data_IF_687934763611
#
_entry.id   IF_687934763611
#
_cell.length_a   1.000
_cell.length_b   1.000
_cell.length_c   1.000
_cell.angle_alpha   90.00
_cell.angle_beta   90.00
_cell.angle_gamma   90.00
#
_symmetry.space_group_name_H-M   'P 1'
#
loop_
_entity.id
_entity.type
_entity.pdbx_description
1 polymer ?
#
# COMPACT_ATOMS: atom_id res chain seq x y z
N UNK A 1 13.44 25.85 -16.09
CA UNK A 1 13.15 24.21 -15.83
C UNK A 1 11.37 24.32 -16.17
N UNK A 2 11.57 23.67 -17.55
CA UNK A 2 9.63 23.93 -17.70
C UNK A 2 9.15 22.34 -16.91
N UNK A 3 8.12 22.71 -16.48
CA UNK A 3 7.37 21.69 -15.70
C UNK A 3 6.37 21.03 -16.73
N UNK A 4 6.82 19.80 -17.01
CA UNK A 4 5.71 18.85 -17.83
C UNK A 4 4.50 18.44 -17.09
N UNK A 5 3.49 17.92 -18.23
CA UNK A 5 2.31 17.85 -17.35
C UNK A 5 2.43 15.93 -16.56
N UNK A 6 3.64 15.57 -16.71
CA UNK A 6 3.59 14.39 -15.77
C UNK A 6 4.56 14.82 -14.63
N UNK A 7 5.41 15.82 -14.43
CA UNK A 7 5.49 16.42 -13.26
C UNK A 7 4.22 17.13 -12.22
N UNK A 8 3.50 17.88 -13.28
CA UNK A 8 2.38 18.34 -12.18
C UNK A 8 1.31 16.95 -11.60
N UNK A 9 1.48 15.91 -12.48
CA UNK A 9 1.01 14.65 -11.92
C UNK A 9 0.91 14.05 -10.98
N UNK A 10 2.63 13.41 -10.83
CA UNK A 10 3.18 13.52 -10.08
C UNK A 10 3.36 14.17 -8.42
N UNK A 11 3.47 15.73 -8.67
CA UNK A 11 3.76 16.25 -7.41
C UNK A 11 2.27 16.55 -6.53
N UNK A 12 1.11 16.49 -7.38
CA UNK A 12 -0.41 16.69 -7.06
C UNK A 12 -0.23 15.24 -6.39
N UNK A 13 0.30 13.87 -7.10
CA UNK A 13 -0.19 12.37 -5.86
C UNK A 13 0.56 12.44 -4.94
N UNK A 14 2.24 13.29 -4.99
CA UNK A 14 2.84 13.55 -3.78
C UNK A 14 2.10 14.36 -2.53
N UNK A 15 1.83 15.53 -2.70
CA UNK A 15 1.06 16.49 -1.92
C UNK A 15 0.28 15.65 -1.24
N UNK A 16 -1.34 15.32 -2.35
CA UNK A 16 -2.11 14.32 -1.75
C UNK A 16 -2.06 13.35 -0.84
N UNK A 17 -0.80 12.16 -1.45
CA UNK A 17 -0.24 11.45 -0.45
C UNK A 17 0.40 11.93 0.96
N UNK A 18 1.24 13.01 1.00
CA UNK A 18 1.54 13.62 2.60
C UNK A 18 0.37 14.36 3.26
N UNK A 19 -0.88 15.12 2.62
CA UNK A 19 -2.05 15.47 3.47
C UNK A 19 -2.99 14.64 3.45
N UNK A 20 -3.13 13.28 3.16
CA UNK A 20 -3.95 12.59 3.82
C UNK A 20 -3.48 11.81 4.65
N UNK A 21 -2.00 10.76 3.84
CA UNK A 21 -1.54 9.75 4.40
C UNK A 21 -0.84 9.95 5.78
N UNK A 22 -0.76 11.46 5.90
CA UNK A 22 0.23 11.48 7.22
C UNK A 22 -0.85 11.72 8.46
N UNK A 23 -2.00 12.48 8.37
CA UNK A 23 -3.06 12.32 9.42
C UNK A 23 -3.68 11.26 9.76
N UNK A 24 -3.87 10.19 8.25
CA UNK A 24 -4.90 9.10 8.49
C UNK A 24 -3.99 7.86 9.26
N UNK A 25 -2.63 7.77 8.72
CA UNK A 25 -2.05 6.72 9.83
C UNK A 25 -1.25 7.20 10.86
N UNK A 26 -1.10 8.28 11.31
CA UNK A 26 -1.02 8.92 12.58
C UNK A 26 -2.76 8.21 13.39
N UNK A 27 -3.85 8.66 12.97
CA UNK A 27 -4.93 8.53 13.72
C UNK A 27 -5.16 6.70 13.72
N UNK A 28 -4.70 6.19 12.76
CA UNK A 28 -5.34 4.66 12.66
C UNK A 28 -4.05 4.26 13.83
N UNK A 29 -2.64 4.66 13.86
CA UNK A 29 -1.75 4.18 14.63
C UNK A 29 -2.42 4.72 16.20
N UNK A 30 -2.85 5.60 16.32
CA UNK A 30 -3.66 5.94 17.48
C UNK A 30 -4.73 5.26 18.38
N UNK A 31 -5.44 4.62 17.19
CA UNK A 31 -6.34 4.12 17.30
C UNK A 31 -6.08 2.55 17.97
N UNK A 32 -5.62 2.18 16.91
CA UNK A 32 -4.83 0.89 17.36
C UNK A 32 -4.06 0.50 18.42
N UNK A 33 -3.24 1.50 18.86
CA UNK A 33 -2.53 1.44 19.98
C UNK A 33 -2.92 1.37 21.40
N UNK A 34 -4.39 2.28 21.42
CA UNK A 34 -4.93 1.86 22.41
C UNK A 34 -5.72 0.90 22.16
N UNK A 35 -6.36 0.16 21.34
CA UNK A 35 -6.85 -1.20 21.22
C UNK A 35 -6.14 -1.81 21.88
N UNK A 36 -4.98 -1.96 20.86
CA UNK A 36 -3.41 -2.88 22.28
C UNK A 36 -3.59 -2.81 23.24
N UNK A 37 -3.13 -1.47 23.94
CA UNK A 37 -3.23 -1.37 25.36
C UNK A 37 -4.59 -1.58 26.52
N UNK A 38 -6.11 -1.71 26.00
CA UNK A 38 -7.05 -2.17 26.37
C UNK A 38 -7.20 -3.58 26.18
N UNK A 39 -7.18 -4.25 25.05
CA UNK A 39 -7.72 -5.43 24.53
C UNK A 39 -6.65 -6.88 24.23
N UNK A 40 -5.13 -5.88 24.23
CA UNK A 40 -4.35 -6.94 24.01
C UNK A 40 -3.84 -6.64 22.27
N UNK A 41 -2.55 -7.16 22.35
CA UNK A 41 -2.35 -7.06 21.12
C UNK A 41 -2.65 -8.67 19.82
N UNK A 42 -3.88 -8.47 19.66
CA UNK A 42 -4.08 -9.37 18.59
C UNK A 42 -3.29 -9.63 17.06
N UNK A 43 -2.97 -10.57 16.48
CA UNK A 43 -1.91 -10.60 15.20
C UNK A 43 -2.64 -9.34 13.91
N UNK A 44 -3.83 -9.35 14.11
CA UNK A 44 -4.79 -8.18 13.38
C UNK A 44 -3.99 -6.82 13.31
N UNK A 45 -3.77 -6.75 15.02
CA UNK A 45 -3.42 -4.99 15.59
C UNK A 45 -2.22 -5.14 15.13
N UNK A 46 -1.07 -5.80 15.77
CA UNK A 46 0.39 -5.91 15.36
C UNK A 46 0.50 -6.15 13.57
N UNK A 47 -0.25 -6.50 13.08
CA UNK A 47 -0.21 -6.33 11.66
C UNK A 47 -0.51 -4.77 10.95
N UNK A 48 -1.71 -4.20 11.45
CA UNK A 48 -1.63 -2.89 11.63
C UNK A 48 -0.94 -2.21 12.16
N UNK A 49 -0.35 -1.96 13.08
CA UNK A 49 0.91 -1.23 13.68
C UNK A 49 2.28 -0.84 13.09
N UNK A 50 2.27 -2.00 12.27
CA UNK A 50 3.30 -2.42 11.59
C UNK A 50 2.90 -1.50 10.58
N UNK A 51 1.57 -1.50 9.59
CA UNK A 51 1.80 -1.14 8.81
C UNK A 51 1.24 0.24 8.93
N UNK A 52 0.82 1.21 9.39
CA UNK A 52 0.90 2.61 10.01
C UNK A 52 2.72 2.83 10.22
N UNK A 53 3.49 2.16 10.90
CA UNK A 53 4.76 2.81 11.05
C UNK A 53 5.31 2.41 9.55
N UNK A 54 5.49 1.56 8.57
CA UNK A 54 5.79 1.83 7.25
C UNK A 54 4.72 2.73 6.24
N UNK A 55 4.22 2.84 6.65
CA UNK A 55 3.17 4.28 5.65
C UNK A 55 3.59 5.66 6.17
N UNK A 56 4.07 5.58 7.79
CA UNK A 56 4.24 7.15 7.82
C UNK A 56 5.82 7.17 7.18
N UNK A 57 6.70 6.05 7.46
CA UNK A 57 8.18 6.08 6.93
C UNK A 57 8.01 6.76 5.67
N UNK A 58 6.97 6.15 4.42
CA UNK A 58 6.92 6.43 3.15
C UNK A 58 6.81 8.11 3.14
N UNK A 59 5.51 7.84 4.17
CA UNK A 59 4.89 9.42 4.03
C UNK A 59 5.89 10.65 4.58
N UNK A 60 6.81 10.31 5.25
CA UNK A 60 7.91 11.33 5.58
C UNK A 60 8.83 11.52 4.45
N UNK A 61 8.86 10.67 3.64
CA UNK A 61 9.43 10.90 2.39
C UNK A 61 8.86 11.77 1.03
N UNK A 62 7.76 12.08 1.04
CA UNK A 62 6.91 12.72 -0.06
C UNK A 62 7.40 13.96 -0.33
N UNK A 63 7.57 14.42 0.80
CA UNK A 63 8.47 16.19 0.59
C UNK A 63 9.59 16.31 -0.36
N UNK A 64 10.71 15.27 0.20
CA UNK A 64 11.74 15.25 -0.12
C UNK A 64 11.52 14.81 -2.02
N UNK A 65 10.67 13.62 -2.66
CA UNK A 65 10.33 13.42 -3.87
C UNK A 65 9.53 15.15 -4.36
N UNK A 66 8.72 15.56 -3.85
CA UNK A 66 8.36 17.38 -3.93
C UNK A 66 9.28 17.95 -3.98
N UNK A 67 11.00 17.83 -3.61
CA UNK A 67 11.89 18.90 -3.86
C UNK A 67 12.91 18.41 -4.78
N UNK A 68 12.93 17.12 -4.63
CA UNK A 68 13.26 16.46 -6.16
C UNK A 68 13.13 17.30 -7.42
N UNK A 69 11.59 17.14 -7.86
CA UNK A 69 10.86 17.07 -8.49
C UNK A 69 10.83 18.98 -9.07
N UNK A 70 10.82 19.38 -8.39
CA UNK A 70 10.74 20.98 -8.12
C UNK A 70 11.92 21.34 -8.31
N UNK A 71 12.68 21.04 -7.47
CA UNK A 71 14.34 22.02 -7.89
C UNK A 71 15.62 20.99 -8.94
N UNK A 72 15.28 19.59 -9.30
CA UNK A 72 16.26 19.27 -10.11
C UNK A 72 17.39 18.32 -9.17
N UNK A 73 17.45 18.95 -7.92
CA UNK A 73 18.32 18.35 -6.68
C UNK A 73 17.65 16.65 -6.78
N UNK A 74 18.90 15.67 -6.38
CA UNK A 74 18.78 14.55 -6.24
C UNK A 74 19.76 14.28 -5.30
N UNK A 75 18.79 13.49 -4.27
CA UNK A 75 20.10 13.02 -3.06
C UNK A 75 21.51 12.51 -3.52
N UNK A 76 22.36 13.24 -2.46
CA UNK A 76 23.51 12.71 -2.86
C UNK A 76 23.76 10.79 -2.89
N UNK A 77 24.63 10.47 -3.62
CA UNK A 77 24.69 8.92 -3.84
C UNK A 77 25.00 8.18 -2.98
N UNK A 78 26.14 8.71 -1.81
CA UNK A 78 25.85 7.82 -0.31
C UNK A 78 24.90 7.50 0.10
N UNK A 79 23.83 8.80 0.30
CA UNK A 79 22.50 8.80 1.34
C UNK A 79 21.67 7.74 0.30
N UNK A 80 21.42 7.27 -1.03
CA UNK A 80 20.58 6.49 -1.60
C UNK A 80 20.56 4.87 -1.04
N UNK A 81 21.58 4.76 -1.62
CA UNK A 81 21.59 3.17 -1.30
C UNK A 81 21.39 2.81 0.49
N UNK A 82 21.38 3.54 1.30
CA UNK A 82 21.46 3.78 2.74
C UNK A 82 19.85 3.58 2.83
N UNK A 83 19.27 4.45 2.63
CA UNK A 83 17.99 5.05 1.93
C UNK A 83 16.67 3.80 1.53
N UNK A 84 17.26 3.07 0.35
CA UNK A 84 16.49 1.96 -0.07
C UNK A 84 16.92 0.69 0.84
N UNK A 85 18.12 0.73 1.21
CA UNK A 85 18.29 -0.36 2.22
C UNK A 85 17.38 -0.36 3.57
N UNK A 86 16.84 1.14 3.94
CA UNK A 86 16.00 1.14 4.91
C UNK A 86 14.87 0.58 4.67
N UNK A 87 14.35 1.28 3.47
CA UNK A 87 13.03 0.60 3.21
C UNK A 87 12.42 -0.75 2.53
N UNK A 88 13.78 -1.49 2.38
CA UNK A 88 13.83 -2.54 2.03
C UNK A 88 13.56 -3.69 2.72
N UNK A 89 14.52 -2.96 4.34
CA UNK A 89 14.39 -3.65 5.71
C UNK A 89 13.27 -3.83 6.36
N UNK A 90 12.76 -2.16 6.00
CA UNK A 90 11.14 -2.13 7.17
C UNK A 90 10.09 -3.08 6.92
N UNK A 91 9.64 -3.72 5.37
CA UNK A 91 8.92 -3.78 4.69
C UNK A 91 9.28 -5.29 3.98
N UNK A 92 9.12 -6.55 4.38
CA UNK A 92 9.36 -7.55 3.24
C UNK A 92 8.56 -7.66 2.17
N UNK A 93 7.93 -6.47 2.03
CA UNK A 93 7.24 -6.12 0.23
C UNK A 93 7.07 -5.14 -0.65
N UNK A 94 8.18 -4.68 -0.21
CA UNK A 94 8.59 -3.37 -1.17
C UNK A 94 10.07 -3.34 -1.73
N UNK A 95 10.04 -4.67 -2.25
CA UNK A 95 10.76 -4.81 -3.64
C UNK A 95 10.58 -3.86 -4.87
N UNK A 96 9.45 -2.65 -4.68
CA UNK A 96 9.28 -2.09 -5.77
C UNK A 96 10.45 -0.86 -5.69
N UNK A 97 11.20 -0.57 -4.54
CA UNK A 97 11.72 0.69 -4.70
C UNK A 97 13.23 0.83 -4.69
N UNK A 98 13.58 -0.60 -4.94
CA UNK A 98 14.86 -0.51 -5.67
C UNK A 98 14.95 -0.17 -7.08
N UNK A 99 14.06 0.61 -7.65
CA UNK A 99 14.41 1.70 -8.93
C UNK A 99 13.91 3.16 -8.18
N UNK A 100 13.98 3.52 -7.19
CA UNK A 100 12.88 5.19 -7.38
C UNK A 100 14.29 6.24 -6.57
N UNK A 101 15.56 5.75 -6.63
CA UNK A 101 16.43 6.74 -6.07
C UNK A 101 17.71 7.42 -6.92
N UNK A 102 17.75 7.00 -8.09
CA UNK A 102 18.42 7.36 -8.87
C UNK A 102 17.89 8.58 -10.30
N UNK A 103 18.42 9.91 -10.39
CA UNK A 103 18.45 10.34 -11.57
C UNK A 103 19.51 9.57 -12.31
N UNK A 104 19.80 8.17 -12.57
CA UNK A 104 20.88 7.37 -13.16
C UNK A 104 20.18 6.17 -13.88
N UNK A 105 18.52 6.35 -13.69
CA UNK A 105 17.71 4.56 -13.69
C UNK A 105 16.92 4.81 -15.06
N UNK A 106 17.44 5.83 -16.03
CA UNK A 106 16.81 5.41 -17.59
C UNK A 106 17.61 4.85 -18.54
N UNK A 107 18.69 5.00 -18.16
CA UNK A 107 19.88 4.29 -19.12
C UNK A 107 20.80 2.83 -18.37
N UNK A 108 19.63 1.69 -18.69
CA UNK A 108 20.16 0.97 -18.59
C UNK A 108 21.60 0.15 -19.62
N UNK A 109 22.64 -0.29 -18.85
CA UNK A 109 23.40 -1.26 -20.35
C UNK A 109 22.31 -2.79 -20.76
N UNK A 110 22.46 -3.84 -21.64
CA UNK A 110 22.01 -4.46 -21.96
C UNK A 110 22.27 -5.37 -20.90
N UNK A 111 23.06 -5.82 -20.68
CA UNK A 111 23.60 -6.67 -19.95
C UNK A 111 23.43 -6.64 -18.23
N UNK A 112 22.91 -5.03 -18.34
CA UNK A 112 22.24 -5.03 -16.54
C UNK A 112 20.55 -5.52 -16.70
N UNK A 113 20.10 -5.14 -17.99
CA UNK A 113 18.56 -5.41 -18.29
C UNK A 113 18.67 -7.26 -18.16
N UNK A 114 19.29 -8.00 -18.76
CA UNK A 114 19.39 -9.15 -18.81
C UNK A 114 19.20 -10.13 -17.63
N UNK A 115 19.65 -9.05 -16.34
CA UNK A 115 19.61 -9.74 -15.44
C UNK A 115 18.18 -9.09 -14.34
N UNK A 116 18.06 -7.81 -14.55
CA UNK A 116 16.90 -7.13 -13.90
C UNK A 116 15.35 -7.04 -14.26
N UNK A 117 15.32 -7.83 -15.55
CA UNK A 117 14.10 -8.30 -15.98
C UNK A 117 13.25 -9.29 -15.76
N UNK A 118 14.21 -10.24 -15.81
CA UNK A 118 13.72 -11.43 -15.09
C UNK A 118 13.13 -11.52 -13.76
N UNK A 119 13.99 -10.72 -12.66
CA UNK A 119 14.00 -10.43 -11.33
C UNK A 119 13.28 -9.87 -11.46
N UNK A 120 12.96 -8.59 -12.06
CA UNK A 120 11.64 -8.29 -11.49
C UNK A 120 9.53 -8.78 -12.28
N UNK A 121 10.28 -9.51 -12.86
CA UNK A 121 8.83 -10.67 -13.55
C UNK A 121 8.87 -11.52 -12.02
N UNK A 122 9.66 -12.09 -11.45
CA UNK A 122 9.50 -13.16 -10.75
C UNK A 122 8.85 -12.40 -9.41
N UNK A 123 9.28 -10.81 -9.02
CA UNK A 123 8.95 -10.06 -7.66
C UNK A 123 7.39 -9.92 -8.40
N UNK A 124 7.23 -9.39 -9.44
CA UNK A 124 5.80 -9.34 -9.69
C UNK A 124 4.73 -10.64 -9.70
N UNK A 125 5.37 -11.59 -9.93
CA UNK A 125 4.67 -12.90 -9.77
C UNK A 125 4.13 -13.37 -8.73
N UNK A 126 5.57 -12.85 -7.76
CA UNK A 126 5.73 -13.73 -6.23
C UNK A 126 4.49 -13.12 -4.98
N UNK A 127 5.36 -11.48 -5.22
CA UNK A 127 4.51 -10.69 -4.46
C UNK A 127 3.41 -9.47 -4.90
N UNK A 128 2.89 -10.01 -6.49
CA UNK A 128 1.67 -9.27 -6.62
C UNK A 128 0.70 -9.97 -7.25
N UNK A 129 0.94 -11.01 -7.94
CA UNK A 129 -0.02 -11.93 -8.90
C UNK A 129 -0.37 -13.00 -7.91
N UNK A 130 0.65 -13.44 -7.03
CA UNK A 130 -0.24 -14.74 -5.88
C UNK A 130 -0.89 -13.96 -4.86
N UNK A 131 -0.90 -12.95 -4.27
CA UNK A 131 -1.12 -12.07 -3.34
C UNK A 131 -2.94 -11.87 -4.23
N UNK A 132 -2.60 -11.33 -5.45
CA UNK A 132 -3.96 -11.16 -6.00
C UNK A 132 -4.80 -12.11 -5.95
N UNK A 133 -4.68 -13.38 -6.59
CA UNK A 133 -5.12 -14.83 -7.00
C UNK A 133 -5.78 -14.91 -5.88
N UNK A 134 -5.35 -15.28 -4.58
CA UNK A 134 -5.20 -15.68 -3.20
C UNK A 134 -6.54 -14.64 -2.64
N UNK A 135 -6.34 -13.26 -2.12
CA UNK A 135 -7.33 -12.00 -1.99
C UNK A 135 -8.46 -11.87 -3.21
N UNK A 136 -8.65 -12.40 -4.15
CA UNK A 136 -9.67 -12.75 -5.08
C UNK A 136 -10.46 -13.62 -4.66
N UNK A 137 -9.95 -14.98 -4.61
CA UNK A 137 -10.56 -15.96 -4.15
C UNK A 137 -11.32 -15.94 -2.62
N UNK A 138 -10.55 -15.31 -1.80
CA UNK A 138 -10.94 -15.30 -0.14
C UNK A 138 -12.35 -14.41 -0.30
N UNK A 139 -12.52 -13.01 -1.20
CA UNK A 139 -13.06 -12.32 -1.32
C UNK A 139 -14.39 -12.91 -1.82
N UNK A 140 -14.04 -13.84 -3.07
CA UNK A 140 -15.06 -14.35 -3.54
C UNK A 140 -15.67 -15.32 -2.45
N UNK A 141 -15.35 -16.13 -2.08
CA UNK A 141 -16.26 -16.99 -0.45
C UNK A 141 -16.30 -16.09 0.08
N UNK A 142 -16.00 -15.26 0.72
CA UNK A 142 -16.83 -14.09 1.34
C UNK A 142 -17.61 -13.84 0.82
N UNK A 143 -17.82 -13.12 -0.09
CA UNK A 143 -19.06 -12.69 -0.81
C UNK A 143 -20.06 -14.15 -1.16
N UNK A 144 -19.79 -15.43 -1.24
CA UNK A 144 -20.74 -16.29 -0.99
C UNK A 144 -21.04 -16.25 0.34
N UNK A 145 -20.22 -16.84 1.00
CA UNK A 145 -20.91 -17.29 3.03
C UNK A 145 -21.50 -16.09 3.39
N UNK A 146 -21.10 -14.82 2.95
CA UNK A 146 -21.99 -13.88 3.79
C UNK A 146 -23.56 -13.26 2.66
N UNK A 147 -23.53 -13.27 1.35
CA UNK A 147 -24.77 -13.71 0.80
C UNK A 147 -25.83 -15.04 1.54
N UNK A 148 -25.42 -15.85 1.98
CA UNK A 148 -26.05 -17.14 2.58
C UNK A 148 -26.29 -17.34 3.72
N UNK A 149 -25.10 -16.03 4.81
CA UNK A 149 -25.55 -15.81 6.15
C UNK A 149 -26.91 -15.29 6.83
N UNK A 150 -26.87 -15.59 7.64
CA UNK A 150 -28.35 -15.08 8.40
C UNK A 150 -27.81 -13.28 9.13
N UNK A 151 -26.72 -13.12 8.99
CA UNK A 151 -26.49 -11.46 9.16
C UNK A 151 -27.13 -10.61 8.55
N UNK A 152 -27.99 -9.31 9.65
CA UNK A 152 -28.77 -8.43 9.44
C UNK A 152 -28.21 -7.73 8.06
N UNK A 153 -28.81 -6.74 7.15
CA UNK A 153 -28.15 -6.19 5.60
C UNK A 153 -27.26 -5.66 6.39
N UNK A 154 -27.25 -4.98 7.38
CA UNK A 154 -26.53 -3.68 7.78
C UNK A 154 -25.05 -4.36 7.96
N UNK A 155 -24.77 -5.64 8.39
CA UNK A 155 -24.11 -6.59 8.68
C UNK A 155 -22.89 -7.18 7.70
N UNK A 156 -23.97 -7.29 6.35
CA UNK A 156 -23.69 -8.03 5.30
C UNK A 156 -22.72 -7.24 4.69
N UNK A 157 -23.51 -5.72 4.04
CA UNK A 157 -22.95 -4.25 3.50
C UNK A 157 -21.51 -4.01 4.02
N UNK A 158 -21.35 -4.19 5.20
CA UNK A 158 -19.90 -3.92 6.28
C UNK A 158 -19.03 -4.89 6.10
N UNK A 159 -19.27 -6.00 5.92
CA UNK A 159 -18.42 -7.30 5.59
C UNK A 159 -17.74 -7.23 4.15
N UNK A 160 -18.61 -7.07 3.32
CA UNK A 160 -18.28 -6.80 1.89
C UNK A 160 -17.83 -5.69 1.26
N UNK A 161 -18.32 -4.36 2.03
CA UNK A 161 -17.61 -3.46 1.86
C UNK A 161 -16.17 -3.14 2.17
N UNK A 162 -15.69 -4.04 3.51
CA UNK A 162 -14.15 -4.20 3.81
C UNK A 162 -13.46 -5.12 2.36
N UNK A 163 -14.32 -6.33 2.69
CA UNK A 163 -13.62 -7.41 1.58
C UNK A 163 -13.65 -6.92 -0.02
N UNK A 164 -13.95 -6.20 -0.49
CA UNK A 164 -14.03 -5.69 -1.21
C UNK A 164 -13.16 -4.02 -1.62
N UNK A 165 -13.39 -3.68 -0.64
CA UNK A 165 -12.54 -2.22 -0.47
C UNK A 165 -11.29 -2.66 -0.19
N UNK A 166 -10.45 -3.29 0.00
CA UNK A 166 -9.02 -4.57 0.62
C UNK A 166 -8.89 -4.92 -1.31
N UNK A 167 -9.96 -5.20 -1.65
CA UNK A 167 -9.32 -6.03 -3.21
C UNK A 167 -8.81 -4.53 -4.22
N UNK A 168 -9.79 -4.07 -3.92
CA UNK A 168 -10.07 -2.65 -4.91
C UNK A 168 -9.02 -1.70 -5.05
N UNK A 169 -8.30 -1.24 -3.77
CA UNK A 169 -7.34 -0.95 -3.35
C UNK A 169 -6.03 -1.69 -3.36
N UNK A 170 -6.10 -3.06 -3.65
CA UNK A 170 -4.97 -3.82 -3.98
C UNK A 170 -4.68 -3.98 -5.70
N UNK A 171 -5.90 -3.71 -6.06
CA UNK A 171 -5.62 -3.30 -7.85
C UNK A 171 -5.33 -2.33 -8.51
N UNK A 172 -6.08 -1.27 -7.69
CA UNK A 172 -5.86 0.09 -8.17
C UNK A 172 -4.42 0.56 -8.22
N UNK A 173 -3.53 0.45 -6.62
CA UNK A 173 -2.77 0.80 -6.48
C UNK A 173 -1.29 0.29 -7.01
N UNK A 174 -1.36 -1.31 -6.77
CA UNK A 174 -0.10 -2.31 -7.21
C UNK A 174 -0.05 -2.65 -8.89
N UNK A 175 -1.47 -3.17 -9.16
CA UNK A 175 -2.03 -3.49 -10.56
C UNK A 175 -0.94 -2.65 -11.62
N UNK A 176 -0.88 -1.69 -11.99
CA UNK A 176 -0.20 -0.46 -12.98
C UNK A 176 1.08 -0.81 -12.63
N UNK A 177 1.72 -0.71 -11.83
CA UNK A 177 3.19 -0.61 -11.55
C UNK A 177 3.57 -2.51 -12.19
N UNK A 178 2.83 -3.44 -11.69
CA UNK A 178 3.50 -4.35 -11.64
C UNK A 178 3.29 -5.00 -13.44
N UNK A 179 1.89 -4.77 -13.89
CA UNK A 179 2.08 -4.64 -15.94
C UNK A 179 2.69 -3.97 -16.13
N UNK A 180 4.21 -2.74 -15.67
CA UNK A 180 4.43 -2.38 -16.27
C UNK A 180 5.41 -3.47 -16.10
N UNK A 181 6.26 -4.16 -15.06
CA UNK A 181 7.41 -5.31 -15.60
C UNK A 181 6.90 -6.71 -16.15
N UNK A 182 5.60 -6.77 -16.51
CA UNK A 182 5.18 -7.89 -17.19
C UNK A 182 5.41 -7.46 -18.87
N UNK A 183 5.44 -5.88 -19.44
CA UNK A 183 5.50 -5.45 -20.86
C UNK A 183 6.75 -5.12 -20.63
N UNK A 184 7.88 -4.72 -19.70
CA UNK A 184 9.10 -4.50 -19.92
C UNK A 184 9.76 -5.80 -19.88
N UNK A 185 9.31 -7.10 -19.43
CA UNK A 185 9.88 -8.63 -19.90
C UNK A 185 9.67 -8.83 -21.52
N UNK A 186 8.47 -8.38 -21.63
CA UNK A 186 8.10 -8.98 -22.92
C UNK A 186 8.61 -7.96 -23.86
N UNK A 187 9.13 -7.20 -23.85
CA UNK A 187 9.98 -6.30 -24.71
C UNK A 187 11.42 -5.94 -24.33
N UNK A 188 11.64 -6.54 -23.37
CA UNK A 188 12.83 -6.96 -23.25
C UNK A 188 13.64 -5.17 -23.19
N UNK A 189 12.85 -4.30 -22.34
CA UNK A 189 13.00 -2.66 -22.26
C UNK A 189 13.00 -2.42 -20.78
N UNK A 190 12.89 -1.05 -20.48
CA UNK A 190 13.09 -0.25 -19.68
C UNK A 190 11.64 0.41 -20.29
N UNK A 191 10.43 0.14 -19.58
CA UNK A 191 9.28 0.81 -20.14
C UNK A 191 9.15 2.30 -19.56
N UNK A 192 9.06 3.71 -19.96
CA UNK A 192 9.33 4.96 -20.02
C UNK A 192 8.05 5.29 -18.80
N UNK A 193 6.60 4.90 -19.04
CA UNK A 193 5.80 4.72 -18.19
C UNK A 193 5.72 4.50 -17.15
N UNK A 194 6.47 3.29 -16.36
CA UNK A 194 6.93 3.23 -15.48
C UNK A 194 6.95 3.87 -13.88
N UNK A 195 7.77 4.73 -14.33
CA UNK A 195 7.78 5.97 -13.09
C UNK A 195 6.43 6.29 -12.79
N UNK A 196 5.38 6.73 -13.86
CA UNK A 196 4.34 6.99 -13.45
C UNK A 196 3.36 5.53 -12.90
N UNK A 197 3.40 4.77 -13.46
CA UNK A 197 2.82 3.71 -12.27
C UNK A 197 2.88 3.53 -11.43
N UNK A 198 4.13 3.74 -11.07
CA UNK A 198 4.24 3.48 -9.34
C UNK A 198 3.84 4.57 -8.66
N UNK A 199 3.74 6.01 -9.09
CA UNK A 199 2.68 6.80 -8.23
C UNK A 199 1.60 6.30 -7.81
N UNK A 200 0.86 5.21 -8.32
CA UNK A 200 -0.45 4.77 -8.06
C UNK A 200 -0.30 3.85 -6.88
N UNK A 201 0.76 3.48 -6.03
CA UNK A 201 1.40 2.50 -5.24
C UNK A 201 1.11 3.41 -4.09
N UNK A 202 1.76 4.87 -3.94
CA UNK A 202 2.10 5.48 -2.98
C UNK A 202 0.07 5.95 -2.58
N UNK A 203 -0.69 5.94 -3.14
CA UNK A 203 -2.47 6.01 -3.09
C UNK A 203 -2.54 5.10 -2.10
N UNK A 204 -2.12 4.13 -1.84
CA UNK A 204 -2.19 2.54 -0.61
C UNK A 204 -2.19 3.49 0.05
N UNK A 205 -1.06 4.21 0.98
CA UNK A 205 -0.69 5.32 1.81
C UNK A 205 -2.12 5.93 2.54
N UNK A 206 -3.00 6.66 1.83
CA UNK A 206 -3.99 7.10 2.35
C UNK A 206 -5.10 6.41 2.32
N UNK A 207 -5.46 5.00 1.48
CA UNK A 207 -6.44 4.74 1.35
C UNK A 207 -6.59 3.40 2.11
N UNK A 208 -5.71 2.72 2.67
CA UNK A 208 -5.53 1.95 3.73
C UNK A 208 -5.82 1.99 5.14
N UNK A 209 -5.68 3.36 5.19
CA UNK A 209 -6.53 3.99 6.86
C UNK A 209 -7.43 3.86 6.53
N UNK A 210 -8.42 4.23 5.42
CA UNK A 210 -9.73 4.34 5.27
C UNK A 210 -10.24 2.32 5.45
N UNK A 211 -9.72 1.83 4.88
CA UNK A 211 -9.72 0.00 5.39
C UNK A 211 -10.10 -0.06 6.97
N UNK A 212 -8.71 0.13 7.32
CA UNK A 212 -8.64 -0.54 8.80
C UNK A 212 -9.60 0.12 9.96
N UNK A 213 -10.10 1.75 9.50
CA UNK A 213 -10.90 2.63 10.46
C UNK A 213 -12.22 1.67 10.18
N UNK A 214 -12.73 1.17 8.73
CA UNK A 214 -13.96 0.54 8.78
C UNK A 214 -14.04 -1.00 9.66
N UNK A 215 -12.43 -1.55 9.64
CA UNK A 215 -12.25 -2.78 10.28
C UNK A 215 -12.33 -2.63 12.26
N UNK A 216 -12.12 -0.85 12.03
CA UNK A 216 -11.71 -0.92 14.10
C UNK A 216 -13.22 -0.97 14.47
N UNK A 217 -14.45 -0.52 13.72
CA UNK A 217 -15.56 0.36 13.68
C UNK A 217 -16.80 -0.95 13.75
N UNK A 218 -15.81 -2.29 13.44
CA UNK A 218 -16.39 -3.61 13.61
C UNK A 218 -17.03 -3.65 14.66
N UNK A 219 -16.15 -3.52 15.65
CA UNK A 219 -16.07 -4.18 17.13
C UNK A 219 -16.46 -2.75 17.69
N UNK A 220 -17.92 -2.59 17.57
CA UNK A 220 -18.65 -1.63 18.37
C UNK A 220 -18.58 -2.45 20.12
N UNK A 221 -18.34 -1.88 21.06
CA UNK A 221 -18.39 -2.62 22.52
C UNK A 221 -19.99 -2.85 22.79
N UNK A 222 -21.16 -2.71 22.52
CA UNK A 222 -22.19 -2.35 22.76
C UNK A 222 -22.88 -4.30 22.62
N UNK A 223 -22.40 -4.85 22.06
CA UNK A 223 -22.47 -6.35 22.36
C UNK A 223 -22.34 -6.90 23.70
N UNK A 224 -21.50 -6.55 24.02
CA UNK A 224 -20.84 -6.65 25.73
C UNK A 224 -21.93 -7.11 26.77
N UNK A 225 -22.53 -6.10 26.82
CA UNK A 225 -23.76 -5.34 27.69
C UNK A 225 -24.80 -5.97 27.17
N UNK A 226 -25.07 -6.66 26.10
CA UNK A 226 -26.72 -7.33 26.14
C UNK A 226 -26.41 -8.46 26.40
N UNK A 227 -24.97 -9.03 26.41
CA UNK A 227 -25.12 -10.67 26.59
C UNK A 227 -24.52 -10.96 28.28
N UNK A 228 -24.40 -9.65 29.03
CA UNK A 228 -24.30 -9.95 30.39
C UNK A 228 -25.76 -9.52 31.12
N UNK A 229 -26.58 -8.60 30.62
CA UNK A 229 -27.87 -8.59 31.00
C UNK A 229 -28.56 -9.85 30.66
N UNK A 230 -28.40 -10.90 29.84
CA UNK A 230 -29.08 -12.07 29.43
C UNK A 230 -29.39 -13.21 30.54
N UNK A 231 -27.99 -13.46 31.11
CA UNK A 231 -27.64 -13.99 32.01
C UNK A 231 -27.99 -13.74 33.38
N UNK A 232 -28.70 -13.20 33.91
CA UNK A 232 -28.88 -12.28 34.70
C UNK A 232 -30.34 -12.01 35.03
N UNK A 233 -31.07 -12.79 34.39
CA UNK A 233 -32.93 -12.67 34.09
C UNK A 233 -32.96 -13.77 34.11
#
# INVERSE_FOLDING_TARGET
MELTASSFVSLLVYILTFLLGLPGNLLVLFVYIRKARKHGATPNVVYALNLCVANLALVSWMPVKVAETLQGWALPAAVCPVYSFFLAILWLLVLVHLGECLACYENFTQEQLELLVPLRLEMALLLFMVPLVLSAFCTLRCLVLVRHSALPSVGKRRVLAIALSTLVVFVVCYLPYNVSHVVGFVLYTNVEWRSEAMLSCSCNVFLEPVVMLMLSASRNPQTTTTQAASIIS
#
